data_IF_538053832773
#
_entry.id   IF_538053832773
#
_cell.length_a   1.000
_cell.length_b   1.000
_cell.length_c   1.000
_cell.angle_alpha   90.00
_cell.angle_beta   90.00
_cell.angle_gamma   90.00
#
_symmetry.space_group_name_H-M   'P 1'
#
loop_
_entity.id
_entity.type
_entity.pdbx_description
1 polymer ?
#
# COMPACT_ATOMS: atom_id res chain seq x y z
N UNK A 1 -18.17 -3.20 3.76
CA UNK A 1 -17.14 -2.65 2.34
C UNK A 1 -16.00 -3.55 2.55
N UNK A 2 -15.34 -3.62 1.72
CA UNK A 2 -13.55 -4.46 1.48
C UNK A 2 -12.86 -3.11 0.84
N UNK A 3 -12.36 -2.56 1.50
CA UNK A 3 -11.65 -1.12 0.61
C UNK A 3 -10.43 -1.63 -0.52
N UNK A 4 -10.28 -2.49 -1.09
CA UNK A 4 -9.04 -2.80 -1.30
C UNK A 4 -8.35 -2.47 -2.56
N UNK A 5 -8.41 -1.22 -3.01
CA UNK A 5 -8.26 -0.51 -4.20
C UNK A 5 -7.70 1.01 -3.80
N UNK A 6 -6.71 1.57 -2.78
CA UNK A 6 -6.58 2.77 -2.12
C UNK A 6 -5.97 3.30 -3.20
N UNK A 7 -4.61 2.57 -3.59
CA UNK A 7 -3.93 2.95 -4.84
C UNK A 7 -4.85 3.67 -6.17
N UNK A 8 -6.02 3.50 -6.47
CA UNK A 8 -7.08 4.12 -7.77
C UNK A 8 -7.61 5.11 -6.84
N UNK A 9 -7.93 5.45 -5.56
CA UNK A 9 -8.69 6.49 -4.60
C UNK A 9 -8.27 7.73 -5.77
N UNK A 10 -9.12 8.71 -6.13
CA UNK A 10 -8.71 10.32 -6.48
C UNK A 10 -9.20 10.86 -5.92
N UNK A 11 -8.75 12.64 -6.11
CA UNK A 11 -8.70 13.48 -4.71
C UNK A 11 -10.12 13.58 -5.01
N UNK A 12 -10.75 14.03 -6.31
CA UNK A 12 -12.10 14.58 -7.12
C UNK A 12 -13.50 13.74 -6.17
N UNK A 13 -12.88 12.47 -6.14
CA UNK A 13 -14.18 11.25 -5.40
C UNK A 13 -14.21 10.82 -4.20
N UNK A 14 -12.82 11.44 -3.72
CA UNK A 14 -12.43 10.64 -1.52
C UNK A 14 -13.55 11.57 -1.10
N UNK A 15 -14.22 10.98 -0.34
CA UNK A 15 -15.06 11.45 0.35
C UNK A 15 -14.76 11.98 2.13
N UNK A 16 -13.45 11.46 2.40
CA UNK A 16 -12.82 12.05 3.99
C UNK A 16 -12.03 13.49 3.42
N UNK A 17 -12.11 14.02 2.57
CA UNK A 17 -11.52 15.70 2.35
C UNK A 17 -11.40 16.49 3.90
N UNK A 18 -12.45 16.55 4.39
CA UNK A 18 -12.99 17.17 6.08
C UNK A 18 -11.68 16.83 6.87
N UNK A 19 -11.67 15.79 6.77
CA UNK A 19 -10.23 14.73 7.91
C UNK A 19 -9.26 14.69 7.37
N UNK A 20 -8.46 14.81 5.92
CA UNK A 20 -7.51 15.51 5.58
C UNK A 20 -6.77 16.46 5.99
N UNK A 21 -7.84 17.49 5.67
CA UNK A 21 -7.73 18.65 6.17
C UNK A 21 -7.41 19.22 7.15
N UNK A 22 -8.66 18.56 7.71
CA UNK A 22 -8.58 18.78 9.36
C UNK A 22 -6.84 18.52 10.36
N UNK A 23 -6.68 17.54 9.68
CA UNK A 23 -5.07 16.42 9.52
C UNK A 23 -3.96 17.45 8.96
N UNK A 24 -4.01 18.60 8.30
CA UNK A 24 -2.93 19.41 7.84
C UNK A 24 -2.92 18.36 5.95
N UNK A 25 -3.34 17.60 5.70
CA UNK A 25 -2.88 16.85 4.15
C UNK A 25 -3.49 17.74 3.21
N UNK A 26 -3.06 17.51 2.11
CA UNK A 26 -2.81 17.94 1.10
C UNK A 26 -3.41 17.27 0.24
N UNK A 27 -4.00 17.46 -0.96
CA UNK A 27 -4.22 16.48 -2.30
C UNK A 27 -2.89 15.68 -2.50
N UNK A 28 -1.65 16.73 -2.71
CA UNK A 28 -0.54 15.81 -3.11
C UNK A 28 -0.56 15.34 -2.01
N UNK A 29 -0.47 15.50 -0.50
CA UNK A 29 -0.07 13.96 0.14
C UNK A 29 -1.21 12.61 0.07
N UNK A 30 -2.44 13.59 0.12
CA UNK A 30 -3.67 11.76 -0.17
C UNK A 30 -2.85 11.09 -1.27
N UNK A 31 -2.10 12.15 -2.29
CA UNK A 31 -2.18 10.99 -3.71
C UNK A 31 -0.65 10.67 -4.03
N UNK A 32 0.48 10.65 -2.88
CA UNK A 32 1.37 10.20 -2.00
C UNK A 32 0.95 8.44 -1.34
N UNK A 33 0.41 9.12 -0.48
CA UNK A 33 -0.59 8.23 -0.04
C UNK A 33 -1.40 6.68 -0.79
N UNK A 34 -2.32 7.27 -1.68
CA UNK A 34 -2.66 6.24 -2.69
C UNK A 34 -1.78 5.84 -3.36
N UNK A 35 -0.43 6.51 -3.91
CA UNK A 35 0.81 5.63 -4.44
C UNK A 35 1.17 4.40 -3.74
N UNK A 36 1.45 5.13 -2.13
CA UNK A 36 2.33 4.04 -1.25
C UNK A 36 1.54 3.32 -0.83
N UNK A 37 -0.02 3.07 -0.91
CA UNK A 37 -0.63 1.71 -0.32
C UNK A 37 -0.53 1.10 -0.97
N UNK A 38 -0.35 0.88 -2.46
CA UNK A 38 0.51 -0.30 -2.85
C UNK A 38 0.86 -1.28 -2.71
N UNK A 39 2.06 -0.69 -1.88
CA UNK A 39 3.13 -1.95 -0.98
C UNK A 39 2.57 -2.39 0.00
N UNK A 40 1.57 -2.01 0.53
CA UNK A 40 0.59 -3.28 1.73
C UNK A 40 0.39 -4.40 1.12
N UNK A 41 0.44 -4.71 -0.29
CA UNK A 41 -0.23 -5.53 -0.63
C UNK A 41 0.61 -6.27 -2.27
N UNK A 42 1.86 -5.69 -1.56
CA UNK A 42 3.37 -6.45 -3.32
C UNK A 42 3.51 -7.42 -1.97
N UNK A 43 3.26 -8.69 -2.68
CA UNK A 43 3.35 -10.27 -2.59
C UNK A 43 4.76 -10.34 -3.14
N UNK A 44 5.78 -10.11 -2.45
CA UNK A 44 7.33 -10.61 -2.65
C UNK A 44 7.13 -11.34 -1.68
N UNK A 45 6.74 -12.75 -1.91
CA UNK A 45 6.91 -13.94 -1.42
C UNK A 45 8.67 -14.27 -0.99
N UNK A 46 8.84 -13.82 0.39
CA UNK A 46 10.49 -14.41 0.72
C UNK A 46 11.16 -15.23 0.16
N UNK A 47 12.11 -14.92 -0.79
CA UNK A 47 12.93 -15.91 -1.03
C UNK A 47 14.45 -15.72 -0.60
N UNK A 48 14.47 -16.78 0.35
CA UNK A 48 16.08 -17.00 0.83
C UNK A 48 17.44 -15.90 0.52
N UNK A 49 16.90 -15.45 -0.71
CA UNK A 49 17.96 -14.33 -1.57
C UNK A 49 17.84 -12.87 -1.47
N UNK A 50 16.53 -12.91 -0.27
CA UNK A 50 16.36 -11.35 0.19
C UNK A 50 17.29 -11.10 1.26
N UNK A 51 18.12 -11.71 1.91
CA UNK A 51 19.50 -11.86 2.70
C UNK A 51 20.39 -10.96 2.38
N UNK A 52 20.99 -10.54 1.35
CA UNK A 52 21.75 -9.86 0.29
C UNK A 52 21.96 -8.31 0.99
N UNK A 53 22.24 -8.32 2.26
CA UNK A 53 22.78 -6.58 2.63
C UNK A 53 23.37 -6.31 1.62
N UNK A 54 22.74 -4.85 0.73
CA UNK A 54 22.56 -4.26 0.09
C UNK A 54 24.34 -3.51 0.19
N UNK A 55 25.19 -4.07 0.46
CA UNK A 55 26.52 -3.10 0.85
C UNK A 55 27.25 -2.79 -0.63
N UNK A 56 27.71 -1.06 -0.92
CA UNK A 56 28.04 -0.33 -1.61
C UNK A 56 28.61 -0.87 -2.72
N UNK A 57 29.51 -2.02 -2.00
CA UNK A 57 30.36 -3.04 -3.08
C UNK A 57 29.83 -3.62 -4.58
N UNK A 58 28.64 -4.19 -4.54
CA UNK A 58 27.52 -4.81 -4.70
C UNK A 58 27.24 -4.26 -6.42
N UNK A 59 27.21 -2.36 -6.63
CA UNK A 59 26.88 -2.03 -7.59
C UNK A 59 27.80 -2.04 -8.95
N UNK A 60 28.73 -2.24 -8.90
CA UNK A 60 29.76 -2.10 -10.01
C UNK A 60 30.02 -3.58 -11.03
N UNK A 61 29.36 -4.33 -11.02
CA UNK A 61 29.48 -6.09 -11.56
C UNK A 61 28.66 -6.30 -12.55
N UNK A 62 27.55 -5.90 -12.44
CA UNK A 62 26.22 -6.39 -13.34
C UNK A 62 26.46 -5.67 -15.07
N UNK A 63 27.11 -5.63 -15.81
CA UNK A 63 27.65 -5.07 -16.96
C UNK A 63 27.80 -6.20 -18.29
N UNK A 64 27.68 -7.23 -18.06
CA UNK A 64 27.60 -8.39 -19.51
C UNK A 64 27.03 -9.56 -18.65
N UNK A 65 25.72 -9.97 -19.20
CA UNK A 65 26.20 -11.06 -19.87
C UNK A 65 24.35 -11.57 -20.49
N UNK A 66 24.34 -12.29 -21.46
CA UNK A 66 23.49 -12.28 -22.66
C UNK A 66 22.72 -12.68 -22.26
N UNK A 67 21.55 -12.94 -23.21
CA UNK A 67 20.09 -13.65 -23.53
C UNK A 67 20.01 -15.37 -23.56
N UNK A 68 19.28 -15.93 -23.23
CA UNK A 68 18.19 -17.00 -23.85
C UNK A 68 17.41 -17.35 -23.46
N UNK A 69 16.20 -17.58 -23.74
CA UNK A 69 15.05 -18.31 -23.83
C UNK A 69 13.53 -18.03 -23.12
N UNK A 70 12.58 -17.43 -23.60
CA UNK A 70 11.26 -17.70 -23.29
C UNK A 70 10.42 -19.05 -22.25
N UNK A 71 9.26 -18.31 -21.93
CA UNK A 71 8.19 -18.91 -21.36
C UNK A 71 8.02 -19.15 -20.09
N UNK A 72 7.64 -18.20 -18.95
CA UNK A 72 6.18 -18.23 -18.26
C UNK A 72 6.53 -16.63 -18.02
N UNK A 73 4.81 -15.87 -18.22
CA UNK A 73 4.79 -14.78 -17.71
C UNK A 73 4.23 -14.32 -16.42
N UNK A 74 5.23 -14.28 -15.49
CA UNK A 74 5.07 -13.85 -14.19
C UNK A 74 5.83 -12.68 -13.98
N UNK A 75 5.30 -11.41 -12.86
CA UNK A 75 5.69 -10.08 -13.09
C UNK A 75 7.40 -10.37 -12.38
N UNK A 76 8.61 -10.02 -12.93
CA UNK A 76 9.92 -9.74 -12.82
C UNK A 76 9.25 -8.29 -12.69
N UNK A 77 9.96 -7.75 -11.19
CA UNK A 77 10.51 -6.49 -10.43
C UNK A 77 10.93 -5.53 -12.26
N UNK A 78 10.19 -4.44 -12.69
CA UNK A 78 10.52 -3.43 -13.44
C UNK A 78 12.06 -3.13 -12.97
N UNK A 79 13.09 -3.65 -13.79
CA UNK A 79 14.37 -2.58 -13.23
C UNK A 79 14.18 -1.40 -13.00
N UNK A 80 13.76 -0.62 -13.38
CA UNK A 80 13.11 0.44 -12.87
C UNK A 80 12.36 1.26 -11.43
N UNK A 81 11.95 0.10 -11.41
CA UNK A 81 11.28 0.36 -10.00
C UNK A 81 11.87 -0.47 -8.92
N UNK A 82 12.42 -1.40 -9.78
CA UNK A 82 13.51 -2.05 -7.75
C UNK A 82 14.40 -0.66 -7.82
N UNK A 83 15.03 -0.50 -8.78
CA UNK A 83 16.06 0.89 -8.73
C UNK A 83 15.57 1.82 -8.07
N UNK A 84 14.21 2.07 -7.86
CA UNK A 84 13.61 3.12 -6.96
C UNK A 84 13.37 3.21 -5.38
N UNK A 85 13.45 1.80 -5.25
CA UNK A 85 13.51 1.21 -4.08
C UNK A 85 14.08 1.02 -3.34
N UNK A 86 15.71 1.09 -3.72
CA UNK A 86 17.24 0.74 -3.53
C UNK A 86 17.49 2.23 -3.43
N UNK A 87 17.32 3.24 -4.23
CA UNK A 87 17.45 4.40 -3.56
C UNK A 87 16.41 5.86 -2.70
N UNK A 88 15.62 4.14 -1.96
CA UNK A 88 14.85 4.97 -0.69
C UNK A 88 15.49 4.43 0.22
N UNK A 89 16.62 3.24 -0.02
CA UNK A 89 16.54 2.66 1.07
C UNK A 89 16.06 2.22 2.62
N UNK A 90 14.67 1.45 1.90
CA UNK A 90 13.57 1.08 2.55
C UNK A 90 13.72 -0.61 2.07
N UNK A 91 13.41 -1.19 3.05
CA UNK A 91 13.58 -2.97 3.46
C UNK A 91 12.11 -3.39 2.88
N UNK A 92 11.94 -4.31 2.47
CA UNK A 92 10.50 -4.91 1.88
C UNK A 92 10.00 -4.54 3.08
N UNK A 93 9.75 -5.22 3.94
CA UNK A 93 8.68 -5.22 5.21
C UNK A 93 8.68 -3.83 6.35
N UNK A 94 9.55 -3.05 5.67
CA UNK A 94 8.93 -1.17 6.14
C UNK A 94 8.44 -1.02 5.39
N UNK A 95 8.25 -0.81 3.38
CA UNK A 95 7.38 -0.56 2.70
C UNK A 95 6.41 -1.36 2.67
N UNK A 96 5.93 -2.73 3.45
CA UNK A 96 4.61 -2.85 3.67
C UNK A 96 3.81 -2.39 4.58
N UNK A 97 4.75 -2.22 5.78
CA UNK A 97 4.21 -1.09 6.87
C UNK A 97 3.93 0.09 6.49
N UNK A 98 4.58 0.92 5.97
CA UNK A 98 4.33 2.35 5.41
C UNK A 98 2.79 2.51 4.46
N UNK A 99 3.11 1.47 3.63
CA UNK A 99 1.60 0.94 2.98
C UNK A 99 0.61 0.72 3.57
N UNK A 100 0.39 0.13 4.63
CA UNK A 100 -0.45 -0.40 5.28
C UNK A 100 -0.98 0.74 6.18
N UNK A 101 -0.03 1.94 7.08
CA UNK A 101 -0.49 3.06 7.31
C UNK A 101 -1.11 3.86 6.07
N UNK A 102 -0.76 3.72 4.97
CA UNK A 102 -1.47 5.05 4.15
C UNK A 102 -2.75 4.46 3.89
N UNK A 103 -3.17 3.18 3.45
CA UNK A 103 -4.73 2.10 3.52
C UNK A 103 -5.73 3.01 5.00
N UNK A 104 -5.04 2.35 6.01
CA UNK A 104 -5.36 3.25 7.38
C UNK A 104 -5.83 4.57 7.61
N UNK A 105 -4.70 5.45 7.04
CA UNK A 105 -5.31 6.79 6.79
C UNK A 105 -6.45 7.16 6.18
N UNK A 106 -6.19 7.07 4.91
CA UNK A 106 -7.46 6.75 4.07
C UNK A 106 -8.63 6.67 4.51
N UNK A 107 -8.61 5.32 5.24
CA UNK A 107 -9.94 4.59 6.23
C UNK A 107 -10.38 5.46 7.03
N UNK A 108 -9.61 5.90 7.69
CA UNK A 108 -10.01 6.91 8.58
C UNK A 108 -11.14 7.91 8.58
N UNK A 109 -10.50 8.77 6.99
CA UNK A 109 -11.28 9.60 6.38
C UNK A 109 -12.56 9.00 6.50
N UNK A 110 -12.59 7.93 5.58
CA UNK A 110 -14.02 7.44 5.45
C UNK A 110 -14.95 7.03 6.55
N UNK A 111 -14.20 6.30 7.98
CA UNK A 111 -14.69 6.25 9.00
C UNK A 111 -15.70 8.11 9.40
N UNK A 112 -14.62 8.60 9.43
CA UNK A 112 -14.43 10.48 9.77
C UNK A 112 -16.28 10.97 8.88
N UNK A 113 -15.83 10.83 7.66
CA UNK A 113 -17.01 11.01 6.79
C UNK A 113 -18.49 10.50 7.38
N UNK A 114 -18.54 9.52 7.44
CA UNK A 114 -19.54 8.39 7.30
C UNK A 114 -20.35 8.50 9.32
N UNK A 115 -19.40 8.48 10.31
CA UNK A 115 -19.07 9.03 11.97
C UNK A 115 -20.21 10.53 11.85
N UNK A 116 -19.21 11.32 10.84
CA UNK A 116 -20.18 12.87 11.08
C UNK A 116 -21.76 12.70 10.35
N UNK A 117 -21.63 11.77 9.38
CA UNK A 117 -23.18 11.37 9.10
C UNK A 117 -24.08 10.75 9.92
N UNK A 118 -23.80 10.36 10.98
CA UNK A 118 -24.45 9.72 11.93
C UNK A 118 -24.43 8.20 11.81
N UNK A 119 -23.68 7.53 11.53
CA UNK A 119 -23.43 5.92 11.74
C UNK A 119 -22.49 5.95 11.95
N UNK A 120 -22.50 4.73 13.25
CA UNK A 120 -21.23 3.90 13.59
C UNK A 120 -20.76 3.29 12.41
N UNK A 121 -19.81 3.84 12.15
CA UNK A 121 -18.39 2.92 11.62
C UNK A 121 -17.13 2.88 12.12
N UNK A 122 -16.38 1.49 11.80
CA UNK A 122 -15.41 0.73 12.33
C UNK A 122 -14.96 -0.17 11.15
N UNK A 123 -13.60 -0.32 11.64
CA UNK A 123 -12.67 -1.23 10.67
C UNK A 123 -12.86 -2.53 11.24
N UNK A 124 -13.35 -3.83 10.71
CA UNK A 124 -13.31 -5.08 11.43
C UNK A 124 -12.42 -5.62 10.67
N UNK A 125 -11.32 -6.83 11.33
CA UNK A 125 -10.70 -8.10 10.54
C UNK A 125 -11.55 -9.00 10.13
N UNK A 126 -11.83 -9.50 9.07
CA UNK A 126 -12.72 -10.24 8.54
C UNK A 126 -11.92 -12.15 8.30
N UNK A 127 -10.65 -11.94 8.68
CA UNK A 127 -9.69 -12.87 8.07
C UNK A 127 -8.26 -12.85 8.42
N UNK A 128 -7.65 -13.79 8.72
CA UNK A 128 -6.45 -13.87 8.55
C UNK A 128 -5.65 -13.22 7.93
N UNK A 129 -4.29 -12.19 8.41
CA UNK A 129 -3.78 -11.58 6.91
C UNK A 129 -3.09 -13.08 6.08
N UNK A 130 -2.32 -14.16 7.23
CA UNK A 130 -2.48 -15.42 6.53
C UNK A 130 -2.77 -15.93 5.23
N UNK A 131 -4.25 -15.54 4.94
CA UNK A 131 -5.40 -16.13 4.08
C UNK A 131 -5.41 -15.15 2.90
N UNK A 132 -5.63 -13.90 3.55
CA UNK A 132 -5.47 -12.75 3.04
C UNK A 132 -4.49 -11.47 2.98
N UNK A 133 -4.29 -10.30 2.38
CA UNK A 133 -3.76 -9.15 2.61
C UNK A 133 -4.26 -8.28 2.89
N UNK A 134 -5.68 -8.17 2.02
CA UNK A 134 -7.05 -8.26 1.72
C UNK A 134 -7.84 -8.42 3.37
N UNK A 135 -7.93 -8.18 4.35
CA UNK A 135 -8.17 -8.54 5.57
C UNK A 135 -9.20 -7.54 6.65
N UNK A 136 -9.27 -6.69 5.58
CA UNK A 136 -9.49 -5.34 6.40
C UNK A 136 -10.94 -5.01 6.44
N UNK A 137 -12.14 -4.62 6.85
CA UNK A 137 -13.19 -4.22 6.00
C UNK A 137 -14.20 -3.08 6.84
N UNK A 138 -14.52 -1.91 6.28
CA UNK A 138 -15.51 -1.27 6.87
C UNK A 138 -16.85 -1.68 6.95
N UNK A 139 -17.35 -1.49 8.31
CA UNK A 139 -18.56 -2.05 8.93
C UNK A 139 -19.54 -0.71 9.06
N UNK A 140 -20.49 -0.76 8.39
CA UNK A 140 -21.42 0.62 9.28
C UNK A 140 -22.49 -0.03 9.32
N UNK A 141 -22.89 0.76 10.56
CA UNK A 141 -24.54 0.67 10.74
C UNK A 141 -25.28 1.72 11.36
N UNK A 142 -26.44 1.43 10.85
CA UNK A 142 -27.29 2.77 11.66
C UNK A 142 -27.81 2.04 13.40
N UNK A 143 -27.69 3.37 13.83
CA UNK A 143 -27.97 3.09 15.86
C UNK A 143 -29.40 2.82 15.20
N UNK A 144 -30.46 2.26 15.62
CA UNK A 144 -31.86 1.94 16.27
C UNK A 144 -31.99 2.89 16.97
N UNK A 145 -32.74 3.74 17.14
CA UNK A 145 -33.04 4.93 17.89
C UNK A 145 -34.30 3.54 18.50
#
# INVERSE_FOLDING_TARGET
MALCCHHQCSWNTYIGKKFMEKHNFTERDFSLMCCVASWATCGLRKTENDLVDITDENLKKNESVEKNNEEHAEDAPDETLLNRYIKLNLKHDEREIIGMKCKRLIDAGRIFFLTEAGYDAKLITYIDKSVSLENVALLVTCEES
#
